data_IF_317980251944
#
_entry.id   IF_317980251944
#
_cell.length_a   1.000
_cell.length_b   1.000
_cell.length_c   1.000
_cell.angle_alpha   90.00
_cell.angle_beta   90.00
_cell.angle_gamma   90.00
#
_symmetry.space_group_name_H-M   'P 1'
#
loop_
_entity.id
_entity.type
_entity.pdbx_description
1 polymer ?
#
# COMPACT_ATOMS: atom_id res chain seq x y z
N UNK A 1 6.85 63.05 -40.73
CA UNK A 1 6.12 62.72 -39.39
C UNK A 1 5.43 62.10 -39.32
N UNK A 2 5.19 61.30 -38.59
CA UNK A 2 4.47 59.79 -38.05
C UNK A 2 4.41 58.80 -39.32
N UNK A 3 4.68 57.48 -38.42
CA UNK A 3 4.67 56.27 -38.29
C UNK A 3 3.34 55.44 -38.34
N UNK A 4 3.00 54.55 -38.85
CA UNK A 4 2.40 53.28 -38.03
C UNK A 4 2.35 52.40 -39.00
N UNK A 5 2.84 51.41 -38.41
CA UNK A 5 3.02 49.68 -38.63
C UNK A 5 1.85 48.77 -38.22
N UNK A 6 1.50 47.31 -38.97
CA UNK A 6 0.86 46.48 -38.44
C UNK A 6 1.23 45.54 -39.83
N UNK A 7 2.18 44.58 -39.66
CA UNK A 7 2.11 43.24 -40.28
C UNK A 7 1.40 42.34 -39.83
N UNK A 8 0.58 41.23 -40.52
CA UNK A 8 0.25 39.83 -40.84
C UNK A 8 0.94 39.24 -41.22
N UNK A 9 1.33 37.90 -40.77
CA UNK A 9 1.09 36.71 -41.63
C UNK A 9 0.81 35.66 -41.14
N UNK A 10 -0.03 35.08 -41.51
CA UNK A 10 -1.05 33.59 -40.95
C UNK A 10 -0.09 32.37 -40.84
N UNK A 11 -0.74 32.27 -39.46
CA UNK A 11 -0.78 30.62 -38.78
C UNK A 11 -2.21 30.37 -38.71
N UNK A 12 -2.51 29.59 -38.82
CA UNK A 12 -3.85 28.50 -37.88
C UNK A 12 -3.16 27.56 -36.90
N UNK A 13 -3.36 28.38 -35.41
CA UNK A 13 -3.58 27.54 -33.91
C UNK A 13 -4.49 27.09 -34.09
N UNK A 14 -4.66 25.81 -34.62
CA UNK A 14 -5.82 24.87 -33.71
C UNK A 14 -5.48 23.22 -33.13
N UNK A 15 -4.70 23.63 -31.74
CA UNK A 15 -4.47 22.73 -30.76
C UNK A 15 -5.79 22.60 -29.74
N UNK A 16 -6.72 21.80 -29.61
CA UNK A 16 -7.74 21.43 -29.21
C UNK A 16 -7.98 21.68 -27.87
N UNK A 17 -7.87 22.30 -26.89
CA UNK A 17 -8.32 22.37 -25.57
C UNK A 17 -9.34 21.32 -25.30
N UNK A 18 -8.58 20.00 -24.57
CA UNK A 18 -9.39 19.19 -23.79
C UNK A 18 -8.81 19.18 -22.24
N UNK A 19 -9.86 20.36 -21.12
CA UNK A 19 -9.70 20.14 -19.83
C UNK A 19 -9.78 18.68 -19.64
N UNK A 20 -8.72 18.31 -18.59
CA UNK A 20 -9.29 17.70 -17.43
C UNK A 20 -10.91 18.35 -16.86
N UNK A 21 -11.80 17.58 -16.98
CA UNK A 21 -12.95 17.83 -16.53
C UNK A 21 -13.29 17.39 -14.48
N UNK A 22 -13.40 18.93 -13.41
CA UNK A 22 -13.52 18.60 -12.62
C UNK A 22 -14.56 17.72 -12.17
N UNK A 23 -14.22 17.12 -10.99
CA UNK A 23 -14.52 15.72 -10.06
C UNK A 23 -16.10 16.15 -10.34
N UNK A 24 -17.35 15.32 -10.95
CA UNK A 24 -18.51 14.44 -10.92
C UNK A 24 -17.99 13.16 -10.44
N UNK A 25 -18.62 12.57 -9.33
CA UNK A 25 -18.59 11.40 -8.58
C UNK A 25 -18.35 10.18 -9.89
N UNK A 26 -17.32 9.16 -9.62
CA UNK A 26 -16.75 8.71 -10.82
C UNK A 26 -18.08 7.68 -11.09
N UNK A 27 -18.36 7.50 -12.41
CA UNK A 27 -18.96 6.96 -12.82
C UNK A 27 -18.59 5.38 -13.16
N UNK A 28 -18.90 4.37 -12.12
CA UNK A 28 -18.32 2.83 -12.42
C UNK A 28 -18.48 2.45 -13.87
N UNK A 29 -16.95 2.53 -14.12
CA UNK A 29 -16.49 2.14 -15.66
C UNK A 29 -16.93 0.34 -15.25
N UNK A 30 -16.93 0.23 -16.68
CA UNK A 30 -17.81 -1.16 -16.54
C UNK A 30 -16.17 -2.07 -16.67
N UNK A 31 -16.48 -3.58 -16.64
CA UNK A 31 -15.40 -4.25 -16.29
C UNK A 31 -13.97 -3.49 -16.91
N UNK A 32 -12.80 -3.91 -16.54
CA UNK A 32 -11.82 -2.97 -17.17
C UNK A 32 -11.28 -3.56 -18.92
N UNK A 33 -11.65 -2.78 -19.73
CA UNK A 33 -10.85 -3.23 -20.77
C UNK A 33 -9.17 -3.72 -21.27
N UNK A 34 -9.61 -4.36 -22.03
CA UNK A 34 -7.92 -4.89 -21.78
C UNK A 34 -6.79 -3.95 -22.22
N UNK A 35 -6.16 -3.52 -21.33
CA UNK A 35 -5.41 -2.07 -20.82
C UNK A 35 -4.01 -2.77 -21.47
N UNK A 36 -3.80 -4.39 -21.32
CA UNK A 36 -2.22 -4.64 -22.10
C UNK A 36 -1.87 -4.16 -23.32
N UNK A 37 -2.54 -3.95 -23.92
CA UNK A 37 -1.79 -3.53 -25.58
C UNK A 37 -2.52 -1.89 -25.42
N UNK A 38 -3.10 -1.29 -24.64
CA UNK A 38 -3.10 0.28 -24.67
C UNK A 38 -2.31 1.03 -24.79
N UNK A 39 -1.08 0.64 -24.28
CA UNK A 39 1.02 1.20 -24.74
C UNK A 39 1.61 0.46 -24.06
N UNK A 40 2.46 1.00 -24.55
CA UNK A 40 4.21 0.30 -24.69
C UNK A 40 5.46 1.18 -24.24
N UNK A 41 6.38 0.94 -23.54
CA UNK A 41 7.67 1.62 -23.85
C UNK A 41 8.30 0.87 -25.22
N UNK A 42 9.25 2.08 -25.67
CA UNK A 42 10.28 0.64 -26.84
C UNK A 42 11.33 -0.12 -25.60
N UNK A 43 11.84 -0.54 -26.46
CA UNK A 43 13.48 -1.08 -26.03
C UNK A 43 14.24 -0.13 -26.09
N UNK A 44 15.19 -0.34 -25.33
CA UNK A 44 16.46 0.38 -25.57
C UNK A 44 17.06 -0.05 -26.59
N UNK A 45 18.20 0.71 -27.21
CA UNK A 45 19.21 1.03 -28.16
C UNK A 45 20.71 0.47 -27.95
N UNK A 46 21.47 -0.17 -28.40
CA UNK A 46 22.70 -0.44 -28.37
C UNK A 46 23.76 1.00 -27.73
N UNK A 47 24.05 0.73 -26.59
CA UNK A 47 24.86 1.48 -25.82
C UNK A 47 23.92 2.48 -24.88
N UNK A 48 22.72 2.30 -25.00
CA UNK A 48 21.76 3.28 -24.07
C UNK A 48 21.74 2.64 -22.69
N UNK A 49 21.79 3.34 -22.00
CA UNK A 49 20.93 3.27 -20.22
C UNK A 49 19.51 3.47 -20.56
N UNK A 50 18.78 2.48 -20.53
CA UNK A 50 17.28 2.84 -20.49
C UNK A 50 16.36 1.64 -20.54
N UNK A 51 15.82 2.11 -19.39
CA UNK A 51 14.50 0.81 -19.32
C UNK A 51 13.38 1.25 -18.90
N UNK A 52 11.88 1.68 -18.87
CA UNK A 52 10.89 1.95 -18.33
C UNK A 52 9.77 1.27 -18.59
N UNK A 53 10.20 -0.06 -18.70
CA UNK A 53 9.58 -1.53 -18.77
C UNK A 53 8.26 -1.44 -17.49
N UNK A 54 9.33 -1.58 -16.56
CA UNK A 54 8.59 -2.03 -14.81
C UNK A 54 7.55 -0.74 -14.71
N UNK A 55 7.60 0.32 -15.07
CA UNK A 55 6.97 1.91 -15.06
C UNK A 55 5.84 1.39 -15.86
N UNK A 56 5.75 1.39 -17.09
CA UNK A 56 4.61 0.76 -17.96
C UNK A 56 3.76 -0.28 -17.61
N UNK A 57 4.43 -1.51 -16.92
CA UNK A 57 3.81 -2.27 -16.51
C UNK A 57 3.36 -1.89 -14.89
N UNK A 58 3.64 -1.58 -14.31
CA UNK A 58 2.95 -0.90 -12.97
C UNK A 58 2.00 -0.19 -13.06
N UNK A 59 2.13 1.24 -14.00
CA UNK A 59 0.78 1.92 -14.66
C UNK A 59 -0.25 0.70 -15.40
N UNK A 60 -0.12 0.31 -15.90
CA UNK A 60 -1.13 -0.95 -16.36
C UNK A 60 -1.86 -1.98 -15.67
N UNK A 61 -0.72 -2.25 -14.53
CA UNK A 61 -1.48 -3.16 -13.27
C UNK A 61 -2.45 -1.97 -12.37
N UNK A 62 -1.84 -0.39 -12.08
CA UNK A 62 -2.81 0.20 -11.39
C UNK A 62 -4.23 1.15 -12.43
N UNK A 63 -3.66 1.30 -13.36
CA UNK A 63 -4.86 1.07 -14.47
C UNK A 63 -5.96 -0.18 -14.44
N UNK A 64 -5.71 -0.94 -14.39
CA UNK A 64 -6.78 -2.14 -14.34
C UNK A 64 -7.26 -2.65 -13.12
N UNK A 65 -6.39 -2.24 -11.87
CA UNK A 65 -6.79 -2.36 -10.25
C UNK A 65 -7.44 -0.89 -9.78
N UNK A 66 -7.22 -0.29 -10.02
CA UNK A 66 -8.05 0.96 -9.56
C UNK A 66 -9.29 2.23 -10.62
N UNK A 67 -8.84 1.59 -12.06
CA UNK A 67 -9.32 2.13 -12.97
C UNK A 67 -8.26 3.36 -13.75
N UNK A 68 -8.55 3.76 -15.35
CA UNK A 68 -7.88 3.97 -16.09
C UNK A 68 -7.23 5.37 -16.16
N UNK A 69 -8.26 6.29 -15.59
CA UNK A 69 -7.78 7.65 -15.28
C UNK A 69 -6.49 8.12 -13.99
N UNK A 70 -5.73 9.15 -13.88
CA UNK A 70 -5.07 9.35 -12.68
C UNK A 70 -5.85 9.54 -11.48
N UNK A 71 -7.39 10.72 -11.98
CA UNK A 71 -7.93 10.50 -10.46
C UNK A 71 -8.32 9.24 -9.95
N UNK A 72 -8.20 7.85 -10.74
CA UNK A 72 -8.94 6.64 -10.16
C UNK A 72 -7.36 6.03 -9.25
N UNK A 73 -6.44 6.48 -9.98
CA UNK A 73 -5.20 5.36 -9.38
C UNK A 73 -4.23 6.74 -8.15
N UNK A 74 -4.87 7.90 -7.92
CA UNK A 74 -4.36 8.39 -7.00
C UNK A 74 -5.31 8.84 -5.75
N UNK A 75 -5.24 9.40 -4.64
CA UNK A 75 -6.02 9.42 -3.50
C UNK A 75 -7.05 10.89 -3.36
N UNK A 76 -6.05 11.82 -4.02
CA UNK A 76 -6.62 13.04 -4.52
C UNK A 76 -5.65 13.60 -5.66
N UNK A 77 -6.74 14.46 -6.79
CA UNK A 77 -6.07 14.78 -7.92
C UNK A 77 -6.75 16.15 -7.67
N UNK A 78 -5.57 17.72 -7.50
CA UNK A 78 -6.23 19.25 -7.58
C UNK A 78 -5.68 19.95 -8.87
N UNK A 79 -6.36 20.76 -9.78
CA UNK A 79 -5.79 21.50 -10.27
C UNK A 79 -4.97 22.62 -9.76
N UNK A 80 -4.31 23.11 -9.92
CA UNK A 80 -3.53 24.27 -9.39
C UNK A 80 -2.33 25.17 -10.06
N UNK A 81 -2.79 26.14 -10.53
CA UNK A 81 -2.02 27.26 -11.47
C UNK A 81 -2.01 26.21 -12.78
N UNK A 82 -0.35 25.83 -13.20
CA UNK A 82 -0.44 25.54 -14.39
C UNK A 82 0.43 24.21 -14.24
N UNK A 83 -0.15 23.67 -13.22
CA UNK A 83 0.11 21.94 -12.63
C UNK A 83 -1.23 21.63 -11.73
N UNK A 84 -0.82 20.34 -11.00
CA UNK A 84 -1.31 19.62 -10.54
C UNK A 84 -0.54 19.52 -8.85
N UNK A 85 -1.80 19.81 -7.78
CA UNK A 85 -1.09 18.92 -6.45
C UNK A 85 -2.04 17.53 -6.73
N UNK A 86 -0.92 16.32 -6.75
CA UNK A 86 -1.83 15.17 -6.45
C UNK A 86 -1.10 14.18 -4.61
N UNK A 87 -2.18 13.71 -4.56
CA UNK A 87 -1.59 13.18 -3.26
C UNK A 87 -1.79 11.42 -3.96
N UNK A 88 -0.66 11.02 -3.29
CA UNK A 88 -0.63 9.50 -3.58
C UNK A 88 -1.66 8.35 -2.93
N UNK A 89 -1.43 7.05 -3.14
CA UNK A 89 -2.49 5.82 -2.03
C UNK A 89 -1.43 5.83 -0.62
N UNK A 90 -0.34 6.12 -0.84
CA UNK A 90 0.30 6.05 0.70
C UNK A 90 0.42 7.30 1.33
N UNK A 91 -0.48 8.84 0.70
CA UNK A 91 -0.58 10.12 1.09
C UNK A 91 0.53 11.04 0.91
N UNK A 92 1.52 10.35 0.27
CA UNK A 92 2.82 10.91 -0.41
C UNK A 92 2.19 12.36 -1.52
N UNK A 93 2.79 13.31 -0.82
CA UNK A 93 2.15 14.51 -1.48
C UNK A 93 3.37 15.06 -2.75
N UNK A 94 2.75 15.10 -4.05
CA UNK A 94 3.49 15.84 -5.01
C UNK A 94 2.70 17.07 -5.70
N UNK A 95 3.98 18.32 -5.95
CA UNK A 95 3.10 19.20 -7.20
C UNK A 95 3.51 18.84 -8.48
N UNK A 96 3.24 18.68 -9.87
CA UNK A 96 3.35 18.78 -10.96
C UNK A 96 3.13 19.69 -11.78
N UNK A 97 4.25 20.41 -12.26
CA UNK A 97 4.28 21.37 -13.38
C UNK A 97 3.61 21.04 -14.47
N UNK A 98 2.90 21.64 -15.69
CA UNK A 98 3.05 21.23 -16.91
C UNK A 98 4.44 21.50 -18.00
N UNK A 99 5.21 21.61 -17.09
CA UNK A 99 6.51 21.59 -18.07
C UNK A 99 7.47 20.21 -17.59
N UNK A 100 7.36 19.58 -16.49
CA UNK A 100 7.50 18.56 -15.66
C UNK A 100 6.78 17.44 -16.53
N UNK A 101 5.26 17.54 -16.88
CA UNK A 101 4.16 17.09 -17.60
C UNK A 101 5.28 16.45 -18.73
N UNK A 102 5.19 17.92 -19.62
CA UNK A 102 5.95 17.73 -20.91
C UNK A 102 7.42 16.76 -20.98
N UNK A 103 8.19 16.97 -20.34
CA UNK A 103 9.62 16.55 -19.83
C UNK A 103 9.31 15.02 -19.85
N UNK A 104 8.35 14.78 -19.01
CA UNK A 104 8.17 12.97 -18.83
C UNK A 104 7.58 12.54 -19.55
N UNK A 105 6.33 12.94 -20.49
CA UNK A 105 5.54 12.67 -22.14
C UNK A 105 6.71 12.84 -22.78
N UNK A 106 7.86 13.62 -23.12
CA UNK A 106 8.79 13.07 -24.43
C UNK A 106 9.65 11.84 -23.48
N UNK A 107 9.71 12.14 -22.88
CA UNK A 107 11.35 10.83 -22.15
C UNK A 107 11.06 9.23 -22.18
N UNK A 108 9.57 9.28 -21.35
CA UNK A 108 8.96 8.28 -21.23
C UNK A 108 9.22 6.83 -22.36
N UNK A 109 9.09 7.42 -23.75
CA UNK A 109 8.92 6.82 -24.63
C UNK A 109 7.85 5.77 -24.80
N UNK A 110 6.56 6.07 -24.14
CA UNK A 110 5.59 5.09 -23.93
C UNK A 110 4.69 5.54 -25.25
N UNK A 111 4.13 4.08 -26.42
CA UNK A 111 3.40 4.37 -27.63
C UNK A 111 2.61 3.37 -27.69
N UNK A 112 1.49 4.12 -28.53
CA UNK A 112 0.14 3.08 -28.05
C UNK A 112 -0.73 3.83 -29.15
N UNK A 113 -1.84 2.57 -29.54
CA UNK A 113 -3.09 3.64 -30.38
C UNK A 113 -3.80 3.88 -29.30
N UNK A 114 -4.26 3.97 -28.31
CA UNK A 114 -4.73 4.87 -27.07
C UNK A 114 -3.99 6.00 -26.47
N UNK A 115 -4.56 6.71 -27.45
CA UNK A 115 -3.65 8.33 -27.01
C UNK A 115 -4.02 8.74 -25.64
N UNK A 116 -5.13 8.43 -25.25
CA UNK A 116 -5.29 8.58 -23.34
C UNK A 116 -4.97 7.80 -22.87
N UNK A 117 -4.75 6.56 -23.07
CA UNK A 117 -4.25 5.72 -22.22
C UNK A 117 -2.51 6.38 -21.94
N UNK A 118 -1.87 6.59 -23.51
CA UNK A 118 -0.29 7.35 -23.27
C UNK A 118 -0.21 8.84 -22.34
N UNK A 119 -1.17 9.40 -22.51
CA UNK A 119 -1.55 10.30 -21.53
C UNK A 119 -1.47 10.30 -20.29
N UNK A 120 -2.48 9.21 -19.92
CA UNK A 120 -2.59 9.11 -18.66
C UNK A 120 -1.50 8.38 -18.01
N UNK A 121 -0.81 7.49 -19.06
CA UNK A 121 0.72 6.50 -18.06
C UNK A 121 1.82 7.55 -18.09
N UNK A 122 1.81 9.06 -18.71
CA UNK A 122 3.25 9.65 -18.64
C UNK A 122 2.37 10.51 -17.58
N UNK A 123 1.39 11.03 -16.95
CA UNK A 123 0.65 11.67 -16.14
C UNK A 123 1.25 10.96 -14.21
N UNK A 124 1.48 9.47 -14.54
CA UNK A 124 1.49 8.73 -13.52
C UNK A 124 2.86 8.61 -13.65
N UNK A 125 3.65 8.69 -14.15
CA UNK A 125 5.28 8.40 -14.61
C UNK A 125 6.04 9.90 -13.85
N UNK A 126 5.60 10.67 -14.49
CA UNK A 126 5.71 12.47 -13.54
C UNK A 126 5.80 12.41 -12.76
N UNK A 127 4.47 11.73 -11.75
CA UNK A 127 4.19 11.77 -10.38
C UNK A 127 5.79 10.90 -9.73
N UNK A 128 5.68 9.63 -9.60
CA UNK A 128 6.80 9.20 -9.65
C UNK A 128 8.15 9.75 -9.69
N UNK A 129 8.72 10.27 -10.91
CA UNK A 129 9.72 11.19 -11.06
C UNK A 129 10.00 12.06 -9.77
N UNK A 130 8.63 12.95 -9.69
CA UNK A 130 8.87 13.97 -8.85
C UNK A 130 8.71 13.46 -7.70
N UNK A 131 7.99 12.45 -6.97
CA UNK A 131 8.34 11.88 -5.53
C UNK A 131 9.67 11.26 -5.66
N UNK A 132 10.75 10.79 -6.78
CA UNK A 132 11.71 10.62 -6.25
C UNK A 132 12.98 11.37 -6.59
N UNK A 133 12.29 12.69 -7.41
CA UNK A 133 13.14 13.98 -7.10
C UNK A 133 13.43 14.37 -5.66
N UNK A 134 11.84 14.60 -4.52
CA UNK A 134 11.81 14.80 -3.69
C UNK A 134 12.70 14.06 -2.95
N UNK A 135 12.67 12.96 -2.11
CA UNK A 135 12.72 11.47 -1.59
C UNK A 135 14.65 11.38 -2.00
N UNK A 136 14.84 11.28 -2.97
CA UNK A 136 16.14 11.37 -3.93
C UNK A 136 17.21 12.36 -3.72
N UNK A 137 16.94 13.53 -3.17
CA UNK A 137 17.25 14.90 -3.24
C UNK A 137 18.25 15.18 -4.22
N UNK A 138 17.39 14.87 -5.59
CA UNK A 138 18.07 15.46 -7.08
C UNK A 138 17.54 16.80 -6.88
N UNK A 139 18.63 17.73 -7.13
CA UNK A 139 18.24 18.84 -7.12
C UNK A 139 17.47 19.59 -8.47
N UNK A 140 17.02 18.86 -9.62
CA UNK A 140 15.91 18.76 -10.85
C UNK A 140 15.47 17.51 -10.70
N UNK A 141 13.82 18.19 -11.49
CA UNK A 141 13.27 16.97 -12.03
C UNK A 141 13.52 16.18 -13.24
N UNK A 142 14.74 16.59 -14.11
CA UNK A 142 15.30 16.41 -14.87
C UNK A 142 16.86 15.42 -14.58
N UNK A 143 16.93 15.43 -13.78
CA UNK A 143 17.74 14.73 -12.95
C UNK A 143 17.04 13.85 -12.65
N UNK A 144 16.27 13.34 -11.64
CA UNK A 144 15.67 12.80 -11.10
C UNK A 144 14.78 11.67 -12.40
N UNK A 145 14.65 12.19 -13.57
CA UNK A 145 13.81 11.83 -14.78
C UNK A 145 15.14 10.67 -15.60
N UNK A 146 16.03 11.45 -15.35
CA UNK A 146 17.51 10.92 -16.03
C UNK A 146 17.57 10.02 -15.46
N UNK A 147 18.06 9.83 -14.33
CA UNK A 147 17.65 8.63 -13.50
C UNK A 147 16.67 7.29 -13.19
N UNK A 148 15.76 8.07 -13.49
CA UNK A 148 14.35 6.90 -13.41
C UNK A 148 14.54 6.46 -15.03
N UNK A 149 15.07 6.90 -16.59
CA UNK A 149 15.33 5.97 -17.60
C UNK A 149 15.96 5.60 -17.49
N UNK A 150 17.15 5.15 -16.21
CA UNK A 150 18.08 3.75 -15.94
C UNK A 150 17.19 2.53 -15.56
N UNK A 151 15.97 2.23 -15.49
CA UNK A 151 15.00 1.55 -14.81
C UNK A 151 14.52 1.48 -13.52
N UNK A 152 14.16 0.87 -13.27
CA UNK A 152 13.19 -0.02 -11.74
C UNK A 152 12.92 -1.21 -11.54
N UNK A 153 13.63 -1.15 -10.26
CA UNK A 153 12.92 -2.72 -10.09
C UNK A 153 11.41 -2.56 -9.50
N UNK A 154 11.06 -4.14 -9.55
CA UNK A 154 9.50 -3.98 -9.35
C UNK A 154 8.79 -3.13 -8.15
N UNK A 155 9.95 -3.91 -6.94
CA UNK A 155 9.27 -3.15 -5.94
C UNK A 155 9.57 -1.85 -5.45
N UNK A 156 10.38 -0.97 -6.12
CA UNK A 156 10.97 0.46 -6.00
C UNK A 156 10.13 1.34 -6.95
N UNK A 157 9.56 0.44 -7.88
CA UNK A 157 8.48 1.30 -8.79
C UNK A 157 6.91 1.23 -8.21
N UNK A 158 6.99 0.38 -7.46
CA UNK A 158 5.46 0.14 -6.66
C UNK A 158 5.75 1.22 -5.37
N UNK A 159 6.87 1.16 -5.08
CA UNK A 159 6.96 1.97 -3.91
C UNK A 159 6.46 3.50 -3.83
N UNK A 160 7.24 3.61 -5.30
CA UNK A 160 7.44 5.28 -5.77
C UNK A 160 6.14 5.51 -6.59
N UNK A 161 5.21 4.76 -7.20
CA UNK A 161 4.02 4.72 -7.36
C UNK A 161 3.41 5.07 -6.24
N UNK A 162 3.60 5.07 -5.04
CA UNK A 162 2.59 5.33 -3.53
C UNK A 162 2.00 3.91 -3.42
N UNK A 163 1.73 2.69 -4.25
CA UNK A 163 1.11 1.79 -3.99
C UNK A 163 1.16 0.69 -3.76
N UNK A 164 2.76 0.35 -3.15
CA UNK A 164 3.22 -0.95 -2.44
C UNK A 164 2.66 -1.45 -1.68
N UNK A 165 2.44 -0.49 -0.32
CA UNK A 165 1.25 -1.30 0.49
C UNK A 165 -0.15 -1.46 -0.16
N UNK A 166 -0.43 -1.15 -0.74
CA UNK A 166 -1.59 -2.09 -1.71
C UNK A 166 -1.31 -3.29 -2.56
N UNK A 167 -0.37 -3.86 -2.29
CA UNK A 167 0.53 -5.12 -3.04
C UNK A 167 0.63 -6.31 -2.44
N UNK A 168 0.68 -7.58 -3.04
CA UNK A 168 0.50 -8.63 -2.13
C UNK A 168 2.06 -9.58 -3.18
N UNK A 169 2.69 -9.71 -2.91
CA UNK A 169 3.89 -10.55 -3.32
C UNK A 169 3.11 -12.08 -3.66
N UNK A 170 3.17 -12.85 -4.85
CA UNK A 170 2.39 -13.85 -5.07
C UNK A 170 3.14 -14.59 -5.99
N UNK A 171 3.11 -16.09 -6.18
CA UNK A 171 3.85 -16.88 -7.01
C UNK A 171 2.73 -16.89 -8.45
N UNK A 172 3.66 -16.99 -9.32
CA UNK A 172 3.31 -16.89 -11.24
C UNK A 172 1.47 -17.66 -10.82
N UNK A 173 1.69 -19.41 -10.20
CA UNK A 173 0.86 -20.12 -10.23
C UNK A 173 -0.64 -19.40 -9.40
N UNK A 174 -0.30 -19.50 -8.16
CA UNK A 174 -1.16 -18.68 -7.30
C UNK A 174 -1.97 -17.34 -8.37
N UNK A 175 -1.32 -16.36 -8.84
CA UNK A 175 -1.77 -15.36 -10.04
C UNK A 175 -2.85 -15.92 -11.01
N UNK A 176 -1.97 -17.19 -11.58
CA UNK A 176 -3.22 -17.96 -12.75
C UNK A 176 -4.10 -18.49 -12.11
N UNK A 177 -3.96 -19.20 -11.29
CA UNK A 177 -4.99 -20.06 -10.36
C UNK A 177 -6.28 -18.72 -10.08
N UNK A 178 -5.77 -17.83 -9.64
CA UNK A 178 -7.06 -16.68 -9.03
C UNK A 178 -7.19 -15.91 -10.45
N UNK A 179 -6.66 -16.10 -11.57
CA UNK A 179 -7.13 -14.88 -13.08
C UNK A 179 -6.98 -14.06 -12.00
N UNK A 180 -5.85 -13.82 -11.41
CA UNK A 180 -5.19 -12.24 -11.18
C UNK A 180 -4.07 -11.52 -11.84
N UNK A 181 -4.18 -10.09 -11.91
CA UNK A 181 -3.13 -9.36 -13.05
C UNK A 181 -2.17 -8.91 -11.85
N UNK A 182 -1.23 -9.63 -12.80
CA UNK A 182 0.24 -8.87 -11.64
C UNK A 182 1.30 -8.29 -12.72
N UNK A 183 2.24 -8.33 -12.00
CA UNK A 183 3.58 -7.95 -12.86
C UNK A 183 4.82 -8.51 -12.20
N UNK A 184 5.87 -9.05 -13.29
CA UNK A 184 6.56 -9.67 -12.87
C UNK A 184 7.91 -9.44 -13.17
N UNK A 185 8.86 -9.49 -12.61
CA UNK A 185 10.72 -8.95 -13.04
C UNK A 185 10.57 -9.89 -14.37
N UNK A 186 11.36 -8.81 -15.31
CA UNK A 186 12.18 -9.58 -16.55
C UNK A 186 13.68 -9.92 -16.50
N UNK A 187 14.21 -8.72 -15.75
CA UNK A 187 15.26 -8.73 -15.63
C UNK A 187 15.84 -7.78 -14.44
N UNK A 188 17.40 -7.54 -14.00
CA UNK A 188 17.85 -6.75 -12.87
C UNK A 188 16.64 -5.01 -12.96
N UNK A 189 16.25 -4.80 -13.91
CA UNK A 189 15.54 -3.27 -13.48
C UNK A 189 14.22 -3.04 -14.72
N UNK A 190 14.13 -4.29 -15.12
CA UNK A 190 12.57 -4.66 -16.32
C UNK A 190 11.67 -5.58 -15.78
N UNK A 191 10.32 -5.18 -15.51
CA UNK A 191 9.18 -6.11 -15.20
C UNK A 191 8.06 -5.81 -16.25
N UNK A 192 7.34 -7.35 -16.52
CA UNK A 192 6.42 -7.22 -17.48
C UNK A 192 4.90 -7.29 -16.46
N UNK A 193 3.65 -6.69 -17.40
CA UNK A 193 2.53 -6.92 -16.65
C UNK A 193 1.94 -8.76 -17.25
N UNK A 194 1.13 -9.45 -16.32
CA UNK A 194 1.36 -10.97 -15.88
C UNK A 194 -0.43 -10.72 -16.43
N UNK A 195 -1.30 -11.29 -17.16
CA UNK A 195 -2.71 -11.31 -17.54
C UNK A 195 -2.93 -13.00 -18.24
N UNK A 196 -3.62 -13.37 -17.06
CA UNK A 196 -3.94 -14.59 -17.32
C UNK A 196 -2.68 -15.65 -17.75
N UNK A 197 -1.91 -16.01 -16.94
CA UNK A 197 -0.62 -16.37 -16.84
C UNK A 197 0.72 -16.24 -18.17
N UNK A 198 -0.08 -15.27 -19.12
CA UNK A 198 0.49 -14.03 -19.95
C UNK A 198 1.33 -13.43 -19.57
N UNK A 199 2.97 -13.44 -20.03
CA UNK A 199 3.56 -11.70 -19.90
C UNK A 199 3.57 -10.90 -20.92
N UNK A 200 3.22 -10.00 -20.65
CA UNK A 200 3.23 -9.00 -21.40
C UNK A 200 4.70 -7.86 -21.62
N UNK A 201 5.39 -7.72 -22.50
CA UNK A 201 6.64 -7.13 -22.13
C UNK A 201 7.21 -6.44 -23.95
N UNK A 202 7.03 -5.17 -23.93
CA UNK A 202 7.48 -4.73 -25.32
C UNK A 202 6.61 -4.79 -26.23
N UNK A 203 5.56 -5.06 -25.86
CA UNK A 203 4.22 -5.79 -26.69
C UNK A 203 4.63 -6.88 -27.27
N UNK A 204 5.29 -7.79 -26.85
CA UNK A 204 5.19 -9.13 -27.61
C UNK A 204 4.49 -9.97 -25.72
N UNK A 205 4.23 -11.21 -26.01
CA UNK A 205 3.49 -12.00 -25.45
C UNK A 205 4.16 -13.50 -24.99
N UNK A 206 4.40 -13.68 -24.00
CA UNK A 206 5.27 -15.00 -23.50
C UNK A 206 4.55 -15.49 -22.01
N UNK A 207 4.09 -17.22 -22.08
CA UNK A 207 4.08 -17.76 -21.29
C UNK A 207 4.98 -17.17 -19.80
N UNK A 208 4.16 -17.89 -19.04
CA UNK A 208 4.63 -17.12 -17.48
C UNK A 208 5.41 -19.24 -17.00
N UNK A 209 6.50 -19.29 -17.00
CA UNK A 209 7.15 -20.71 -16.80
C UNK A 209 7.41 -20.75 -15.24
N UNK A 210 6.88 -19.52 -14.40
CA UNK A 210 7.15 -19.47 -13.12
C UNK A 210 7.84 -18.34 -12.43
N UNK A 211 8.00 -18.52 -11.46
CA UNK A 211 8.53 -16.88 -10.42
C UNK A 211 7.93 -16.39 -9.64
N UNK A 212 8.06 -15.59 -9.11
CA UNK A 212 6.66 -14.19 -8.30
C UNK A 212 6.96 -13.01 -9.03
N UNK A 213 5.85 -13.06 -8.30
CA UNK A 213 5.23 -11.21 -8.37
C UNK A 213 4.51 -10.56 -7.70
N UNK A 214 3.80 -9.08 -8.27
CA UNK A 214 2.96 -8.59 -7.14
C UNK A 214 1.71 -8.36 -7.92
N UNK A 215 0.63 -8.27 -7.23
CA UNK A 215 -0.75 -8.47 -7.83
C UNK A 215 -1.27 -6.94 -6.80
N UNK A 216 -1.84 -6.21 -7.59
CA UNK A 216 -2.50 -4.76 -6.58
C UNK A 216 -3.71 -5.42 -5.89
N UNK A 217 -4.55 -4.91 -4.61
CA UNK A 217 -5.88 -5.33 -4.78
C UNK A 217 -6.40 -3.61 -4.53
N UNK A 218 -8.03 -3.15 -4.98
CA UNK A 218 -8.10 -2.17 -4.65
C UNK A 218 -9.34 -2.35 -3.14
N UNK A 219 -9.15 -1.52 -2.05
CA UNK A 219 -9.16 -1.85 -0.72
C UNK A 219 -10.56 -0.81 -0.65
N UNK A 220 -11.08 -0.27 -1.76
CA UNK A 220 -12.60 0.49 -1.99
C UNK A 220 -13.45 -0.09 -2.76
N UNK A 221 -12.78 -1.39 -2.89
CA UNK A 221 -14.15 -2.41 -4.07
C UNK A 221 -14.41 -3.21 -3.12
N UNK A 222 -15.32 -3.27 -2.46
CA UNK A 222 -16.22 -4.18 -1.11
C UNK A 222 -16.93 -5.18 -1.84
N UNK A 223 -16.37 -6.25 -2.09
CA UNK A 223 -17.52 -7.21 -2.54
C UNK A 223 -18.48 -7.16 -1.81
N UNK A 224 -19.72 -7.22 -2.57
CA UNK A 224 -21.19 -7.54 -1.80
C UNK A 224 -20.92 -9.04 -1.46
N UNK A 225 -21.27 -8.56 0.17
CA UNK A 225 -21.69 -9.87 1.07
C UNK A 225 -22.58 -9.56 1.82
N UNK A 226 -23.21 -11.23 0.94
CA UNK A 226 -24.69 -11.13 1.97
C UNK A 226 -24.63 -12.00 2.91
N UNK A 227 -23.52 -12.08 3.38
CA UNK A 227 -23.07 -13.08 4.63
C UNK A 227 -23.94 -12.23 5.63
N UNK A 228 -24.39 -13.17 6.82
CA UNK A 228 -24.35 -12.24 8.34
C UNK A 228 -22.91 -11.56 8.87
N UNK A 229 -23.43 -10.50 8.45
CA UNK A 229 -22.01 -9.63 9.53
C UNK A 229 -21.96 -10.07 10.64
N UNK A 230 -20.57 -10.72 10.74
CA UNK A 230 -20.42 -11.35 12.17
C UNK A 230 -20.29 -9.79 12.98
N UNK A 231 -21.40 -9.44 13.22
CA UNK A 231 -21.75 -7.95 14.47
C UNK A 231 -20.04 -8.43 15.10
N UNK A 232 -19.13 -7.17 15.23
CA UNK A 232 -18.08 -7.63 15.83
C UNK A 232 -18.36 -7.76 17.15
N UNK A 233 -17.30 -8.57 17.78
CA UNK A 233 -17.66 -8.90 18.81
C UNK A 233 -16.82 -8.43 19.48
N UNK A 234 -16.16 -7.11 18.62
CA UNK A 234 -15.33 -6.19 20.12
C UNK A 234 -16.19 -4.40 19.32
N UNK A 235 -17.11 -4.49 18.72
CA UNK A 235 -17.16 -3.08 18.10
C UNK A 235 -17.52 -2.13 19.35
N UNK A 236 -18.07 -2.49 20.14
CA UNK A 236 -18.74 -1.48 21.53
C UNK A 236 -17.44 -1.22 22.41
N UNK A 237 -15.97 -1.61 22.27
CA UNK A 237 -15.29 -1.93 23.21
C UNK A 237 -14.80 -0.05 23.25
N UNK A 238 -15.16 0.68 24.33
CA UNK A 238 -15.06 2.19 24.32
C UNK A 238 -13.48 2.50 24.58
N UNK A 239 -13.06 3.08 23.66
CA UNK A 239 -11.43 3.57 23.69
C UNK A 239 -10.97 3.70 25.04
N UNK A 240 -11.53 3.89 26.28
CA UNK A 240 -11.15 3.95 27.77
C UNK A 240 -10.87 2.12 28.16
N UNK A 241 -11.47 0.85 27.15
CA UNK A 241 -11.53 -0.33 27.56
C UNK A 241 -9.77 -0.88 27.10
N UNK A 242 -9.46 -0.20 26.38
CA UNK A 242 -8.26 -0.44 25.54
C UNK A 242 -6.62 -0.93 26.61
N UNK A 243 -6.86 0.19 27.48
CA UNK A 243 -6.32 -0.05 28.20
C UNK A 243 -5.45 -1.31 29.24
N UNK A 244 -6.52 -1.47 30.35
CA UNK A 244 -6.61 -2.82 31.30
C UNK A 244 -7.38 -3.90 30.40
N UNK A 245 -8.30 -3.92 29.31
CA UNK A 245 -8.63 -4.78 28.83
C UNK A 245 -8.12 -5.75 28.32
N UNK A 246 -6.67 -5.32 27.47
CA UNK A 246 -6.10 -6.45 27.52
C UNK A 246 -4.98 -5.81 27.43
N UNK A 247 -3.69 -6.62 27.43
CA UNK A 247 -2.09 -6.52 27.99
C UNK A 247 -1.29 -7.21 28.01
N UNK A 248 0.01 -6.77 27.59
CA UNK A 248 1.20 -7.71 27.41
C UNK A 248 1.62 -8.14 28.85
N UNK A 249 1.69 -9.52 28.81
CA UNK A 249 2.49 -10.26 30.51
C UNK A 249 3.87 -10.42 30.33
N UNK A 250 4.48 -11.07 29.17
CA UNK A 250 5.97 -10.92 29.16
C UNK A 250 6.16 -9.96 28.77
N UNK A 251 7.55 -9.86 28.55
CA UNK A 251 8.52 -9.23 27.31
C UNK A 251 8.54 -9.92 26.54
N UNK A 252 8.66 -9.57 24.96
CA UNK A 252 8.56 -10.78 23.48
C UNK A 252 7.96 -9.84 22.59
N UNK A 253 6.60 -10.11 22.81
CA UNK A 253 5.35 -9.49 21.60
C UNK A 253 4.85 -8.01 21.72
N UNK A 254 5.61 -7.15 22.20
CA UNK A 254 5.49 -5.91 23.04
C UNK A 254 4.72 -5.10 21.48
N UNK A 255 5.74 -5.75 20.33
CA UNK A 255 5.20 -4.99 18.83
C UNK A 255 4.00 -6.00 18.36
N UNK A 256 3.59 -6.69 18.88
CA UNK A 256 2.24 -6.84 17.81
C UNK A 256 1.21 -6.98 19.13
N UNK A 257 1.36 -6.79 20.39
CA UNK A 257 0.20 -6.06 21.38
C UNK A 257 0.23 -4.73 21.08
N UNK A 258 1.28 -3.66 20.65
CA UNK A 258 0.98 -2.48 20.62
C UNK A 258 0.12 -2.42 18.78
N UNK A 259 0.67 -3.09 18.16
CA UNK A 259 -0.56 -2.98 16.51
C UNK A 259 -1.84 -3.32 16.82
N UNK A 260 -2.61 -4.42 17.88
CA UNK A 260 -3.78 -5.16 17.94
C UNK A 260 -3.94 -3.84 18.43
N UNK A 261 -3.76 -3.20 19.02
CA UNK A 261 -4.65 -1.81 20.24
C UNK A 261 -4.46 -1.13 19.25
N UNK A 262 -3.56 -0.40 18.53
CA UNK A 262 -4.03 0.59 17.58
C UNK A 262 -4.71 0.25 16.49
N UNK A 263 -4.88 -0.97 15.96
CA UNK A 263 -5.86 -1.84 14.96
C UNK A 263 -7.35 -1.49 15.23
N UNK A 264 -7.09 -2.44 16.51
CA UNK A 264 -8.65 -2.25 17.47
C UNK A 264 -9.23 -1.05 17.68
N UNK A 265 -8.92 0.47 17.88
CA UNK A 265 -9.22 1.23 17.74
C UNK A 265 -9.04 2.26 16.79
N UNK A 266 -7.89 1.85 15.74
CA UNK A 266 -8.28 2.42 14.23
C UNK A 266 -9.62 2.15 13.88
N UNK A 267 -9.62 0.77 13.42
CA UNK A 267 -10.63 0.47 12.19
C UNK A 267 -11.99 0.05 13.16
N UNK A 268 -11.71 0.32 14.23
CA UNK A 268 -13.60 -0.21 15.59
C UNK A 268 -14.85 0.60 14.70
N UNK A 269 -14.60 1.51 14.52
CA UNK A 269 -15.72 2.47 12.90
C UNK A 269 -15.69 2.32 12.05
N UNK A 270 -14.55 1.45 11.41
CA UNK A 270 -14.63 1.46 10.07
C UNK A 270 -15.84 -0.07 10.07
N UNK A 271 -16.65 0.54 8.95
CA UNK A 271 -17.24 -0.65 8.38
C UNK A 271 -17.08 -1.52 7.45
N UNK A 272 -15.54 -1.56 7.23
CA UNK A 272 -14.80 -2.93 6.97
C UNK A 272 -13.90 -3.30 8.01
N UNK A 273 -13.62 -2.76 8.89
CA UNK A 273 -13.34 -3.42 10.57
C UNK A 273 -11.56 -3.63 9.73
N UNK A 274 -10.76 -4.43 10.66
CA UNK A 274 -9.50 -4.75 10.72
C UNK A 274 -9.29 -5.69 9.18
N UNK A 275 -10.35 -6.87 9.40
CA UNK A 275 -10.40 -7.45 8.51
C UNK A 275 -11.52 -7.73 7.46
N UNK A 276 -11.54 -7.91 6.08
CA UNK A 276 -12.56 -7.83 5.39
C UNK A 276 -13.66 -8.50 5.27
N UNK A 277 -13.21 -10.07 5.64
CA UNK A 277 -14.05 -11.09 6.22
C UNK A 277 -13.67 -12.36 7.50
N UNK A 278 -14.50 -12.25 7.93
CA UNK A 278 -13.93 -13.52 8.77
C UNK A 278 -15.39 -14.49 8.74
N UNK A 279 -15.17 -15.71 8.46
CA UNK A 279 -16.33 -16.94 8.37
C UNK A 279 -16.21 -17.95 9.45
N UNK A 280 -16.74 -18.04 10.28
CA UNK A 280 -16.73 -19.31 10.86
C UNK A 280 -17.19 -20.37 10.30
N UNK A 281 -16.42 -21.46 10.17
CA UNK A 281 -16.37 -22.58 9.91
C UNK A 281 -16.21 -24.20 10.57
N UNK A 282 -16.83 -25.05 10.69
CA UNK A 282 -17.12 -25.78 11.43
C UNK A 282 -15.28 -26.39 12.02
N UNK A 283 -14.00 -26.31 11.50
CA UNK A 283 -12.54 -26.26 11.52
C UNK A 283 -11.94 -25.32 12.58
N UNK A 284 -12.58 -24.18 12.17
CA UNK A 284 -12.29 -22.99 12.38
C UNK A 284 -12.85 -21.52 11.91
N UNK A 285 -12.12 -20.58 11.67
CA UNK A 285 -12.03 -19.70 10.63
C UNK A 285 -11.30 -19.54 9.39
N UNK A 286 -12.28 -18.89 8.50
CA UNK A 286 -11.65 -18.42 7.29
C UNK A 286 -11.66 -17.09 6.98
N UNK A 287 -10.64 -16.05 7.33
CA UNK A 287 -9.95 -15.07 7.23
C UNK A 287 -9.36 -14.31 5.87
N UNK A 288 -10.66 -13.38 5.30
CA UNK A 288 -10.08 -12.42 4.17
C UNK A 288 -9.25 -10.79 4.82
N UNK A 289 -8.27 -10.69 5.01
CA UNK A 289 -7.54 -9.69 5.52
C UNK A 289 -7.91 -8.60 4.95
N UNK A 290 -7.11 -7.20 5.17
CA UNK A 290 -7.01 -5.99 4.49
C UNK A 290 -6.83 -6.03 3.10
N UNK A 291 -5.44 -6.65 3.16
CA UNK A 291 -4.68 -6.36 2.15
C UNK A 291 -5.41 -7.59 0.96
N UNK A 292 -6.48 -8.25 1.59
CA UNK A 292 -6.67 -9.24 0.62
C UNK A 292 -6.47 -10.48 0.76
N UNK A 293 -5.36 -10.67 1.96
CA UNK A 293 -4.84 -12.17 2.14
C UNK A 293 -5.65 -13.16 2.38
N UNK A 294 -5.68 -14.24 1.87
CA UNK A 294 -6.75 -15.78 2.49
C UNK A 294 -5.99 -15.86 3.10
N UNK A 295 -6.65 -16.73 4.65
CA UNK A 295 -5.94 -16.92 5.27
C UNK A 295 -7.01 -18.35 6.56
N UNK A 296 -6.36 -19.38 6.40
CA UNK A 296 -7.50 -20.35 7.62
C UNK A 296 -6.67 -20.38 8.87
N UNK A 297 -7.64 -20.31 9.95
CA UNK A 297 -7.24 -20.79 11.26
C UNK A 297 -7.66 -21.45 12.13
N UNK A 298 -7.30 -22.62 12.36
CA UNK A 298 -7.95 -23.53 13.11
C UNK A 298 -8.39 -22.97 14.64
N UNK A 299 -9.43 -23.75 15.13
CA UNK A 299 -9.44 -24.06 16.30
C UNK A 299 -8.61 -24.65 17.03
N UNK A 300 -7.40 -24.99 16.84
CA UNK A 300 -6.50 -25.45 17.72
C UNK A 300 -5.51 -24.67 17.69
N UNK A 301 -5.34 -24.29 16.77
CA UNK A 301 -4.06 -23.02 16.63
C UNK A 301 -4.69 -21.74 17.39
N UNK A 302 -5.86 -21.29 17.23
CA UNK A 302 -6.42 -20.16 18.00
C UNK A 302 -6.41 -20.79 19.41
N UNK A 303 -6.47 -22.12 19.87
CA UNK A 303 -6.17 -22.37 21.60
C UNK A 303 -4.58 -22.24 21.61
N UNK A 304 -3.95 -22.88 21.08
CA UNK A 304 -2.22 -22.60 21.11
C UNK A 304 -2.07 -21.07 21.09
N UNK A 305 -2.05 -20.03 19.83
CA UNK A 305 -2.15 -19.06 20.13
C UNK A 305 -2.94 -18.15 21.65
N UNK A 306 -2.91 -18.81 22.04
CA UNK A 306 -4.15 -18.29 23.36
C UNK A 306 -3.25 -18.29 24.45
N UNK A 307 -2.98 -19.62 24.27
CA UNK A 307 -1.69 -20.02 25.54
C UNK A 307 -0.50 -19.37 25.28
N UNK A 308 -0.24 -18.99 23.77
CA UNK A 308 0.89 -18.61 23.86
C UNK A 308 1.35 -17.00 23.85
N UNK A 309 0.59 -16.07 23.71
CA UNK A 309 0.34 -14.87 23.38
C UNK A 309 0.58 -14.05 24.75
N UNK A 310 0.59 -14.56 26.07
CA UNK A 310 0.90 -14.05 27.46
C UNK A 310 0.03 -13.25 27.64
N UNK A 311 -1.46 -12.76 26.96
CA UNK A 311 -2.16 -11.85 27.03
C UNK A 311 -3.24 -11.87 28.49
N UNK A 312 -3.43 -10.53 29.12
CA UNK A 312 -3.86 -10.35 30.17
C UNK A 312 -5.05 -9.26 30.33
N UNK A 313 -5.88 -9.37 30.97
CA UNK A 313 -6.94 -8.06 31.05
C UNK A 313 -8.24 -8.29 31.65
N UNK A 314 -8.51 -7.23 32.19
CA UNK A 314 -10.15 -7.18 32.42
C UNK A 314 -11.20 -7.52 31.67
N UNK A 315 -11.10 -7.59 30.55
CA UNK A 315 -11.82 -7.51 29.62
C UNK A 315 -12.31 -8.93 28.46
N UNK A 316 -12.94 -9.83 28.85
CA UNK A 316 -12.89 -11.59 28.11
C UNK A 316 -13.33 -11.03 27.55
N UNK A 317 -14.03 -9.99 26.45
CA UNK A 317 -14.19 -10.21 25.53
C UNK A 317 -13.56 -9.29 24.35
N UNK A 318 -12.86 -8.78 24.57
CA UNK A 318 -11.52 -7.57 24.27
C UNK A 318 -10.68 -8.70 24.35
N UNK A 319 -10.18 -9.15 24.85
CA UNK A 319 -8.79 -10.54 25.32
C UNK A 319 -9.57 -11.44 24.45
N UNK A 320 -10.46 -12.01 24.35
CA UNK A 320 -10.68 -13.01 23.64
C UNK A 320 -10.17 -12.63 21.72
N UNK A 321 -10.75 -11.49 21.14
CA UNK A 321 -10.68 -10.81 20.16
C UNK A 321 -9.15 -10.57 19.76
N UNK A 322 -8.20 -9.64 21.01
CA UNK A 322 -6.78 -9.49 20.64
C UNK A 322 -6.28 -10.78 20.69
N UNK A 323 -6.49 -11.84 21.35
CA UNK A 323 -5.88 -13.50 21.02
C UNK A 323 -6.34 -13.92 19.85
N UNK A 324 -7.42 -13.79 18.96
CA UNK A 324 -7.68 -13.76 17.83
C UNK A 324 -6.63 -13.62 16.59
N UNK A 325 -6.43 -11.62 17.18
CA UNK A 325 -6.16 -10.88 15.94
C UNK A 325 -4.51 -11.78 16.01
N UNK A 326 -3.89 -12.09 17.24
CA UNK A 326 -2.90 -12.41 17.84
C UNK A 326 -2.93 -14.05 16.80
N UNK A 327 -3.59 -14.69 16.92
CA UNK A 327 -3.38 -16.00 15.89
C UNK A 327 -3.81 -16.10 14.04
N UNK A 328 -4.01 -14.90 13.82
CA UNK A 328 -4.16 -14.66 12.61
C UNK A 328 -3.20 -14.13 12.25
N UNK A 329 -2.34 -13.50 12.99
CA UNK A 329 -1.15 -12.85 12.98
C UNK A 329 0.29 -13.93 13.11
N UNK A 330 0.32 -14.45 14.00
CA UNK A 330 1.08 -15.68 13.76
C UNK A 330 0.58 -17.08 12.75
N UNK A 331 -0.44 -17.21 12.58
CA UNK A 331 -0.39 -17.93 10.93
C UNK A 331 0.04 -17.21 9.69
N UNK A 332 0.09 -15.90 9.85
CA UNK A 332 0.74 -15.07 8.72
C UNK A 332 1.85 -14.87 8.69
N UNK A 333 2.40 -15.40 10.36
CA UNK A 333 4.18 -15.67 10.01
C UNK A 333 4.23 -16.97 10.11
N UNK A 334 3.80 -18.04 10.16
CA UNK A 334 3.68 -19.03 9.50
C UNK A 334 4.15 -19.14 7.98
N UNK A 335 3.17 -18.53 7.43
CA UNK A 335 2.73 -18.66 6.30
C UNK A 335 4.03 -18.10 5.21
N UNK A 336 4.49 -16.81 5.62
CA UNK A 336 5.48 -15.65 5.19
C UNK A 336 6.99 -16.81 5.71
N UNK A 337 7.30 -17.32 6.70
CA UNK A 337 8.08 -17.50 7.23
C UNK A 337 8.89 -16.78 7.65
N UNK A 338 8.53 -16.20 8.72
CA UNK A 338 9.11 -15.09 9.45
C UNK A 338 10.15 -15.31 10.45
N UNK A 339 11.28 -14.31 10.29
CA UNK A 339 12.55 -15.12 10.72
C UNK A 339 13.25 -16.06 10.03
N UNK A 340 12.86 -16.44 8.93
CA UNK A 340 13.33 -17.73 8.14
C UNK A 340 13.25 -19.26 8.82
N UNK A 341 12.35 -18.71 10.00
CA UNK A 341 12.08 -20.33 10.75
C UNK A 341 10.85 -20.47 10.81
N UNK A 342 9.59 -19.49 10.49
CA UNK A 342 8.45 -19.54 11.02
C UNK A 342 7.92 -20.73 10.08
N UNK A 343 7.80 -21.41 8.67
CA UNK A 343 7.40 -22.24 8.18
C UNK A 343 7.47 -23.43 8.63
N UNK A 344 8.30 -24.23 9.45
CA UNK A 344 8.67 -24.98 10.56
C UNK A 344 7.19 -25.72 10.89
N UNK A 345 6.60 -24.51 11.87
CA UNK A 345 5.44 -25.15 12.53
C UNK A 345 4.64 -23.87 12.79
N UNK A 346 3.54 -23.97 13.18
CA UNK A 346 2.40 -23.13 13.80
C UNK A 346 2.96 -22.75 15.27
N UNK A 347 3.35 -23.54 15.94
CA UNK A 347 4.47 -23.43 17.41
C UNK A 347 5.58 -22.49 17.09
N UNK A 348 6.47 -22.80 16.25
CA UNK A 348 7.77 -22.22 15.94
C UNK A 348 7.28 -20.49 15.56
N UNK A 349 6.23 -20.66 14.68
CA UNK A 349 5.79 -19.01 14.26
C UNK A 349 5.73 -18.45 15.69
N UNK A 350 4.54 -18.61 16.78
CA UNK A 350 4.08 -18.25 17.98
C UNK A 350 5.35 -17.79 18.88
N UNK A 351 6.49 -18.46 18.13
CA UNK A 351 8.23 -18.11 18.86
C UNK A 351 8.53 -16.65 18.26
N UNK A 352 8.34 -16.88 17.06
CA UNK A 352 9.12 -15.50 16.18
C UNK A 352 8.21 -14.10 16.61
N UNK A 353 6.75 -14.48 17.09
CA UNK A 353 6.15 -13.16 17.69
C UNK A 353 6.46 -13.03 19.18
N UNK A 354 7.20 -13.87 19.96
CA UNK A 354 7.02 -13.57 20.67
C UNK A 354 8.64 -13.70 21.20
N UNK A 355 9.80 -13.52 20.59
CA UNK A 355 11.26 -12.93 20.66
C UNK A 355 12.12 -11.79 20.31
N UNK A 356 11.17 -11.04 19.87
CA UNK A 356 11.21 -9.54 19.66
C UNK A 356 11.12 -9.28 18.33
N UNK A 357 10.74 -8.02 17.86
CA UNK A 357 10.60 -8.25 16.44
C UNK A 357 10.57 -6.42 16.18
N UNK A 358 10.73 -6.36 15.06
CA UNK A 358 11.15 -4.69 14.15
C UNK A 358 9.63 -3.91 14.18
N UNK A 359 9.94 -2.94 14.37
CA UNK A 359 8.60 -2.04 14.70
C UNK A 359 7.84 -1.91 13.52
N UNK A 360 6.57 -2.06 13.72
CA UNK A 360 5.69 -2.75 12.13
C UNK A 360 5.91 -3.37 11.46
N UNK A 361 6.29 -4.41 11.47
CA UNK A 361 5.95 -5.62 11.33
C UNK A 361 4.78 -6.30 11.63
N UNK A 362 4.59 -6.53 13.10
CA UNK A 362 3.23 -7.08 13.27
C UNK A 362 1.71 -6.47 12.27
N UNK A 363 1.96 -4.98 12.39
CA UNK A 363 1.29 -4.36 11.44
C UNK A 363 1.01 -4.70 10.43
N UNK A 364 1.93 -5.34 9.28
CA UNK A 364 1.89 -5.65 8.11
C UNK A 364 1.14 -7.18 8.41
N UNK A 365 1.91 -7.94 9.49
CA UNK A 365 1.12 -9.42 9.53
C UNK A 365 -0.55 -9.32 9.84
N UNK A 366 -1.27 -8.35 10.52
CA UNK A 366 -2.37 -7.66 10.43
C UNK A 366 -2.92 -7.46 9.16
N UNK A 367 -2.34 -7.61 7.93
CA UNK A 367 -2.79 -7.18 6.73
C UNK A 367 -2.67 -5.70 6.72
N UNK A 368 -2.30 -4.58 6.99
CA UNK A 368 -2.48 -3.07 7.38
C UNK A 368 -1.46 -2.42 7.01
N UNK A 369 -0.78 -2.90 5.57
CA UNK A 369 0.56 -2.26 5.13
C UNK A 369 -0.17 -0.96 4.36
N UNK A 370 -0.98 -1.28 3.73
CA UNK A 370 -1.76 -0.33 3.16
C UNK A 370 -2.25 1.07 3.77
N UNK A 371 -2.41 0.91 5.13
CA UNK A 371 -2.96 2.21 5.79
C UNK A 371 -1.50 2.36 7.06
N UNK A 372 -0.34 1.72 7.14
CA UNK A 372 1.00 2.42 7.74
C UNK A 372 1.31 3.45 7.12
N UNK A 373 2.04 4.31 7.89
CA UNK A 373 2.84 5.97 7.61
C UNK A 373 3.69 5.87 8.52
N UNK A 374 4.36 6.56 8.01
CA UNK A 374 5.66 7.28 8.76
C UNK A 374 4.92 8.29 9.78
N UNK A 375 5.18 8.44 10.33
CA UNK A 375 5.08 9.90 11.84
C UNK A 375 5.95 10.22 12.08
N UNK A 376 5.61 10.98 13.43
CA UNK A 376 6.59 12.03 14.06
C UNK A 376 6.01 11.71 15.53
N UNK A 377 6.52 11.64 16.50
CA UNK A 377 6.11 11.46 17.84
C UNK A 377 5.66 12.69 18.27
N UNK A 378 5.44 13.48 17.55
CA UNK A 378 4.24 14.83 17.85
C UNK A 378 3.34 14.58 16.94
N UNK A 379 3.45 13.72 15.96
CA UNK A 379 2.11 13.87 15.43
C UNK A 379 1.12 12.60 16.19
N UNK A 380 1.41 11.68 16.67
CA UNK A 380 1.22 10.91 17.79
C UNK A 380 0.56 11.74 19.03
N UNK A 381 1.23 12.34 19.64
CA UNK A 381 0.76 13.65 20.69
C UNK A 381 -0.15 14.04 20.40
N UNK A 382 -0.60 14.69 19.13
CA UNK A 382 -1.11 15.39 18.67
C UNK A 382 -2.53 15.01 18.25
N UNK A 383 -2.76 13.46 18.76
CA UNK A 383 -3.51 12.34 18.52
C UNK A 383 -3.86 11.63 17.21
N UNK A 384 -3.14 11.49 16.68
CA UNK A 384 -2.73 10.34 15.68
C UNK A 384 -2.38 9.11 16.21
N UNK A 385 -3.24 7.99 15.85
CA UNK A 385 -3.15 6.31 16.19
C UNK A 385 -2.29 5.53 15.79
N UNK A 386 -1.71 5.27 16.56
CA UNK A 386 0.08 4.17 15.54
C UNK A 386 0.44 3.68 16.97
N UNK A 387 1.68 3.34 16.54
CA UNK A 387 2.82 2.68 17.20
C UNK A 387 4.36 3.78 17.08
N UNK A 388 4.68 3.93 19.11
CA UNK A 388 5.60 4.24 19.24
C UNK A 388 6.69 3.20 19.60
N UNK A 389 7.97 3.02 18.69
CA UNK A 389 9.03 2.28 19.28
C UNK A 389 10.35 3.02 20.02
N UNK A 390 11.52 2.32 20.80
CA UNK A 390 12.94 2.43 20.69
C UNK A 390 12.99 0.53 20.40
N UNK A 391 14.38 0.20 20.32
CA UNK A 391 15.42 -0.54 20.15
C UNK A 391 14.83 -1.73 20.96
N UNK A 392 14.25 -1.42 22.01
CA UNK A 392 13.82 -2.90 23.02
C UNK A 392 12.17 -2.87 23.50
N UNK A 393 11.39 -1.81 23.35
CA UNK A 393 10.01 -1.88 23.79
C UNK A 393 9.06 -1.25 22.41
N UNK A 394 8.06 -1.26 22.17
CA UNK A 394 7.19 -1.00 21.47
C UNK A 394 5.72 -0.80 21.95
N UNK A 395 5.56 0.63 22.23
CA UNK A 395 3.65 0.85 22.78
C UNK A 395 2.73 1.18 21.49
N UNK A 396 1.78 0.94 21.84
CA UNK A 396 0.64 1.59 21.12
C UNK A 396 -0.04 3.19 21.88
N UNK A 397 0.00 4.22 20.42
CA UNK A 397 -0.80 5.31 20.89
C UNK A 397 -1.86 5.97 20.46
N UNK A 398 -2.73 5.97 21.50
CA UNK A 398 -3.85 6.33 21.24
C UNK A 398 -3.99 7.95 21.69
N UNK A 399 -4.59 8.60 21.02
CA UNK A 399 -5.40 9.84 21.15
C UNK A 399 -3.94 10.74 22.21
N UNK A 400 -2.94 10.70 21.84
CA UNK A 400 -2.48 11.17 22.65
C UNK A 400 -1.40 10.89 24.03
N UNK A 401 -1.96 9.39 24.27
CA UNK A 401 -1.82 8.31 25.22
C UNK A 401 -1.22 7.20 24.59
N UNK A 402 -0.17 6.68 25.71
CA UNK A 402 0.51 4.98 25.26
C UNK A 402 0.64 4.34 26.30
N UNK A 403 0.23 3.09 25.76
CA UNK A 403 -0.05 1.84 26.48
C UNK A 403 1.07 1.48 27.04
N UNK A 404 0.93 1.22 28.73
CA UNK A 404 2.36 0.93 29.27
C UNK A 404 2.11 -0.48 29.61
N UNK A 405 2.23 -1.49 29.43
CA UNK A 405 1.44 -2.68 30.21
C UNK A 405 0.24 -2.57 30.08
N UNK A 406 -1.02 -2.06 29.85
CA UNK A 406 -2.22 -1.55 30.29
C UNK A 406 -2.48 -0.40 30.88
N UNK A 407 -1.72 0.28 31.42
CA UNK A 407 -1.89 1.62 31.93
C UNK A 407 -1.51 2.40 31.28
N UNK A 408 -2.20 3.66 30.77
CA UNK A 408 -3.04 4.36 30.10
C UNK A 408 -1.59 5.77 30.68
N UNK A 409 -0.80 6.32 29.89
CA UNK A 409 0.31 7.36 30.34
C UNK A 409 0.02 8.15 29.34
N UNK A 410 0.24 9.44 29.88
CA UNK A 410 0.66 10.68 28.17
C UNK A 410 1.44 10.32 28.00
N UNK A 411 1.18 10.73 26.78
CA UNK A 411 2.49 10.54 26.08
C UNK A 411 3.47 11.83 26.14
N UNK A 412 2.84 13.15 25.91
CA UNK A 412 3.45 14.48 25.98
C UNK A 412 4.63 14.56 27.68
N UNK A 413 3.90 14.21 28.57
CA UNK A 413 4.99 14.16 30.14
C UNK A 413 5.66 13.06 30.18
N UNK A 414 5.71 11.77 29.09
CA UNK A 414 6.77 10.47 29.18
C UNK A 414 8.19 10.79 28.53
N UNK A 415 8.79 9.96 28.90
CA UNK A 415 10.14 9.37 28.54
C UNK A 415 10.29 9.36 27.00
N UNK A 416 8.92 8.84 26.49
CA UNK A 416 9.14 8.92 24.93
C UNK A 416 8.73 9.88 24.17
N UNK A 417 8.67 10.89 24.43
CA UNK A 417 8.95 12.07 23.93
C UNK A 417 10.13 12.27 23.60
N UNK A 418 11.07 11.94 22.74
CA UNK A 418 12.43 11.63 22.75
C UNK A 418 12.45 11.54 21.18
N UNK A 419 13.70 12.59 20.35
CA UNK A 419 14.05 11.96 19.00
C UNK A 419 14.56 10.90 19.12
N UNK A 420 14.59 10.19 18.18
CA UNK A 420 15.18 8.60 18.06
C UNK A 420 14.01 7.75 18.05
N UNK A 421 12.77 8.12 17.96
CA UNK A 421 11.77 7.06 18.81
C UNK A 421 11.32 6.63 17.06
N UNK A 422 11.41 5.51 16.86
CA UNK A 422 10.25 4.97 15.92
C UNK A 422 9.15 4.99 15.80
N UNK A 423 8.17 6.10 15.01
CA UNK A 423 6.95 6.37 14.97
C UNK A 423 6.21 5.64 13.79
N UNK A 424 5.15 5.38 14.25
CA UNK A 424 4.37 5.12 13.07
C UNK A 424 2.92 5.33 13.44
N UNK A 425 2.07 5.80 12.14
CA UNK A 425 0.59 6.06 12.18
C UNK A 425 0.00 5.32 11.58
N UNK A 426 -1.82 5.04 11.74
CA UNK A 426 -2.22 4.38 11.07
C UNK A 426 -3.80 5.19 10.28
N UNK A 427 -3.26 5.37 9.09
CA UNK A 427 -3.78 6.22 7.86
C UNK A 427 -6.02 5.99 8.01
#
# INVERSE_FOLDING_TARGET
MNISMADQPVFPVDMGHEAFAPVAAARSEGPPADIAPAFNTTERRFGENFDSSTHAAVIKLMMMTFGRHPAAMFSELIRAGDGYHVTMKDEFKVHLSASELAQASKASRFQGADSGAVKDANFVFAAFVKRKQLEGGYSTFEAALAKTLEGETTQRCLQGMGVFGLSQFVSSADMAAKGAIGVMGTHNHGSALVVEGVKHNYGERQSVDGGYGYVLFNDKSAPRSDARTVSHVATDAAPEQIWSGFYQGAQGNCVTVSAIKAAIIRFAQDPVGIYKHIQVTPDGFEVTMRDSFPLKLTHAELRQATAASNFYGSDPQLLSYANFLYAVSAKRAQIENNDFRARESYEVALQTLNDGEYPGEALRRLGLFGYIRESTVKELADGAIGTLADSAHSVAVINGALDDYGRKLALASSRWMSAGMRALKLA
#
